data_IF_762614863943
#
_entry.id   IF_762614863943
#
_cell.length_a   1.000
_cell.length_b   1.000
_cell.length_c   1.000
_cell.angle_alpha   90.00
_cell.angle_beta   90.00
_cell.angle_gamma   90.00
#
_symmetry.space_group_name_H-M   'P 1'
#
loop_
_entity.id
_entity.type
_entity.pdbx_description
1 polymer ?
#
# COMPACT_ATOMS: atom_id res chain seq x y z
N UNK A 1 2.47 0.75 -12.45
CA UNK A 1 3.27 0.54 -11.50
C UNK A 1 2.62 2.12 -10.65
N UNK A 2 2.95 2.35 -9.77
CA UNK A 2 2.43 3.88 -9.16
C UNK A 2 3.54 3.59 -7.50
N UNK A 3 3.73 4.87 -7.34
CA UNK A 3 4.24 5.31 -5.98
C UNK A 3 4.36 6.75 -5.45
N UNK A 4 4.35 6.09 -3.96
CA UNK A 4 3.90 7.43 -3.32
C UNK A 4 3.96 6.95 -2.07
N UNK A 5 4.30 8.23 -0.83
CA UNK A 5 3.94 8.07 0.72
C UNK A 5 3.11 9.36 1.10
N UNK A 6 2.61 9.68 2.78
CA UNK A 6 2.47 10.50 2.64
C UNK A 6 2.93 10.73 4.18
N UNK A 7 3.78 12.37 3.84
CA UNK A 7 4.27 12.89 4.91
C UNK A 7 3.95 13.74 5.79
N UNK A 8 4.53 13.85 6.86
CA UNK A 8 3.97 14.42 7.93
C UNK A 8 4.12 16.15 7.65
N UNK A 9 5.91 16.35 7.64
CA UNK A 9 5.99 17.66 7.07
C UNK A 9 7.01 17.62 5.35
N UNK A 10 7.31 19.06 4.87
CA UNK A 10 8.35 19.30 4.23
C UNK A 10 9.87 18.70 4.09
N UNK A 11 9.84 18.56 5.04
CA UNK A 11 11.55 17.77 5.60
C UNK A 11 11.50 16.77 5.78
N UNK A 12 10.23 16.21 6.35
CA UNK A 12 10.51 14.61 5.47
C UNK A 12 9.88 13.91 4.61
N UNK A 13 9.66 15.32 3.43
CA UNK A 13 9.68 14.68 2.07
C UNK A 13 11.40 13.65 1.43
N UNK A 14 11.14 12.88 0.92
CA UNK A 14 11.91 11.49 0.79
C UNK A 14 11.95 10.96 -0.32
N UNK A 15 12.60 10.75 -1.51
CA UNK A 15 12.44 9.98 -3.06
C UNK A 15 13.11 8.57 -2.60
N UNK A 16 14.19 8.31 -1.25
CA UNK A 16 14.22 6.90 -1.12
C UNK A 16 13.45 5.68 -0.98
N UNK A 17 13.82 4.64 -1.67
CA UNK A 17 12.89 3.84 -2.08
C UNK A 17 13.01 2.49 -0.97
N UNK A 18 13.96 2.54 0.32
CA UNK A 18 14.12 1.95 0.53
C UNK A 18 13.72 2.47 2.69
N UNK A 19 13.18 1.06 3.43
CA UNK A 19 13.22 1.35 4.46
C UNK A 19 14.38 1.68 5.78
N UNK A 20 15.01 2.75 6.26
CA UNK A 20 16.20 2.13 6.86
C UNK A 20 15.80 1.71 8.21
N UNK A 21 14.93 1.64 8.82
CA UNK A 21 15.00 1.33 10.19
C UNK A 21 13.25 1.31 10.76
N UNK A 22 13.04 -0.13 11.35
CA UNK A 22 11.50 -0.15 11.66
C UNK A 22 10.62 1.26 12.05
N UNK A 23 10.83 2.18 12.63
CA UNK A 23 10.35 3.93 12.78
C UNK A 23 10.30 4.51 11.77
N UNK A 24 11.10 4.10 10.96
CA UNK A 24 11.15 5.06 9.43
C UNK A 24 10.49 4.91 8.36
N UNK A 25 9.25 5.60 8.06
CA UNK A 25 8.18 5.44 7.61
C UNK A 25 8.63 6.57 5.91
N UNK A 26 9.41 7.77 6.11
CA UNK A 26 10.15 8.66 4.79
C UNK A 26 10.77 8.08 4.16
N UNK A 27 9.93 6.75 3.49
CA UNK A 27 10.57 6.62 2.01
C UNK A 27 9.33 6.49 1.08
N UNK A 28 9.64 6.27 -0.30
CA UNK A 28 8.57 6.25 -1.65
C UNK A 28 7.96 4.72 -1.27
N UNK A 29 6.84 4.26 -1.24
CA UNK A 29 6.65 3.02 -1.66
C UNK A 29 5.76 2.80 -3.05
N UNK A 30 6.21 1.67 -3.64
CA UNK A 30 6.05 1.29 -4.55
C UNK A 30 5.11 0.12 -5.51
N UNK A 31 4.08 0.26 -5.73
CA UNK A 31 3.21 -0.84 -6.42
C UNK A 31 3.06 -1.20 -7.55
N UNK A 32 2.69 -2.51 -8.38
CA UNK A 32 2.76 -2.73 -10.01
C UNK A 32 1.20 -3.73 -9.03
N UNK A 33 0.45 -3.47 -9.86
CA UNK A 33 -1.40 -3.82 -10.33
C UNK A 33 -1.79 -3.83 -11.05
N UNK A 34 -2.30 -4.61 -11.69
CA UNK A 34 -3.52 -4.94 -12.79
C UNK A 34 -4.69 -4.99 -12.44
N UNK A 35 -5.51 -4.22 -12.98
CA UNK A 35 -6.92 -4.32 -12.55
C UNK A 35 -7.62 -4.33 -14.29
N UNK A 36 -9.50 -5.23 -13.72
CA UNK A 36 -9.97 -5.72 -14.69
C UNK A 36 -11.57 -5.05 -14.88
N UNK A 37 -11.76 -4.40 -15.31
CA UNK A 37 -13.40 -3.51 -15.45
C UNK A 37 -14.63 -4.29 -16.34
N UNK A 38 -15.51 -4.38 -15.97
CA UNK A 38 -16.49 -5.27 -16.61
C UNK A 38 -17.92 -4.55 -16.28
N UNK A 39 -18.60 -4.43 -17.83
CA UNK A 39 -19.94 -3.78 -17.60
C UNK A 39 -21.01 -4.86 -17.40
N UNK A 40 -21.56 -4.79 -16.17
CA UNK A 40 -22.97 -5.75 -15.95
C UNK A 40 -23.82 -4.78 -16.03
N UNK A 41 -25.23 -5.40 -15.81
CA UNK A 41 -26.43 -5.08 -16.59
C UNK A 41 -27.10 -3.61 -15.20
N UNK A 42 -26.77 -4.17 -14.63
CA UNK A 42 -26.84 -3.21 -13.20
C UNK A 42 -25.64 -1.83 -12.89
N UNK A 43 -24.55 -1.92 -12.95
CA UNK A 43 -23.50 -1.30 -13.15
C UNK A 43 -22.04 -1.71 -13.36
N UNK A 44 -20.99 -0.74 -13.79
CA UNK A 44 -19.39 -1.64 -14.00
C UNK A 44 -18.98 -1.76 -12.46
N UNK A 45 -18.60 -3.01 -13.26
CA UNK A 45 -18.00 -3.85 -11.49
C UNK A 45 -16.01 -3.66 -12.11
N UNK A 46 -15.63 -3.38 -10.80
CA UNK A 46 -13.86 -3.26 -10.73
C UNK A 46 -13.32 -4.71 -9.77
N UNK A 47 -12.09 -5.15 -10.36
CA UNK A 47 -11.07 -5.77 -9.44
C UNK A 47 -9.83 -5.57 -9.97
N UNK A 48 -9.02 -5.51 -9.00
CA UNK A 48 -7.82 -4.89 -8.82
C UNK A 48 -6.73 -5.60 -8.05
N UNK A 49 -5.93 -6.24 -8.66
CA UNK A 49 -4.87 -7.19 -8.03
C UNK A 49 -3.93 -6.35 -7.66
N UNK A 50 -2.80 -5.87 -6.76
CA UNK A 50 -1.61 -5.06 -6.46
C UNK A 50 -0.95 -5.94 -5.81
N UNK A 51 0.52 -5.94 -6.09
CA UNK A 51 1.64 -6.35 -5.40
C UNK A 51 2.74 -5.18 -4.97
N UNK A 52 2.71 -4.94 -4.01
CA UNK A 52 3.93 -3.93 -2.83
C UNK A 52 4.90 -4.43 -2.95
N UNK A 53 6.30 -3.84 -3.50
CA UNK A 53 7.30 -3.87 -4.05
C UNK A 53 8.01 -4.27 -2.77
N UNK A 54 7.58 -2.92 -1.95
CA UNK A 54 8.35 -2.37 -0.59
C UNK A 54 7.72 -2.72 0.49
N UNK A 55 6.92 -3.26 0.87
CA UNK A 55 6.12 -3.42 2.11
C UNK A 55 6.65 -2.63 3.46
N UNK A 56 5.86 -2.01 3.88
CA UNK A 56 6.34 -1.19 4.98
C UNK A 56 6.40 -2.65 6.53
N UNK A 57 7.45 -2.32 6.91
CA UNK A 57 8.03 -2.85 8.45
C UNK A 57 7.87 -2.26 9.57
N UNK A 58 7.06 -2.72 10.48
CA UNK A 58 6.44 -1.79 11.55
C UNK A 58 6.93 -2.98 12.89
N UNK A 59 7.17 -2.11 14.03
CA UNK A 59 7.16 -3.24 15.41
C UNK A 59 6.11 -3.51 16.06
N UNK A 60 4.64 -4.09 16.12
CA UNK A 60 3.68 -4.29 16.99
C UNK A 60 4.19 -4.95 18.21
N UNK A 61 3.55 -4.15 19.56
CA UNK A 61 3.24 -4.54 20.58
C UNK A 61 2.42 -5.87 20.95
N UNK A 62 3.44 -6.98 21.40
CA UNK A 62 2.11 -8.73 21.90
C UNK A 62 3.00 -8.95 23.50
N UNK A 63 2.13 -9.28 23.81
CA UNK A 63 2.41 -9.75 25.16
C UNK A 63 3.65 -10.86 25.17
N UNK A 64 4.61 -10.21 25.79
CA UNK A 64 5.59 -10.45 26.16
C UNK A 64 7.22 -9.57 25.52
N UNK A 65 6.78 -8.95 24.87
CA UNK A 65 7.71 -7.58 24.27
C UNK A 65 6.96 -7.31 22.55
N UNK A 66 8.11 -6.37 21.63
CA UNK A 66 7.58 -6.12 20.32
C UNK A 66 7.82 -7.22 19.49
N UNK A 67 6.83 -7.64 18.22
CA UNK A 67 7.11 -8.48 17.35
C UNK A 67 7.06 -7.54 16.04
N UNK A 68 7.99 -8.06 14.80
CA UNK A 68 7.97 -7.02 13.70
C UNK A 68 7.16 -7.65 12.71
N UNK A 69 6.47 -6.87 12.26
CA UNK A 69 5.51 -6.98 10.93
C UNK A 69 5.89 -6.63 10.17
N UNK A 70 5.31 -6.95 8.56
CA UNK A 70 5.25 -6.41 7.31
C UNK A 70 3.70 -5.79 7.13
N UNK A 71 3.38 -4.61 6.05
CA UNK A 71 2.26 -5.25 5.56
C UNK A 71 2.36 -5.87 4.58
N UNK A 72 1.06 -6.51 4.03
CA UNK A 72 0.89 -7.64 2.99
C UNK A 72 1.56 -7.17 1.21
N UNK A 73 2.10 -7.91 0.76
CA UNK A 73 2.32 -7.85 -0.31
C UNK A 73 1.38 -7.82 -0.87
N UNK A 74 0.35 -8.42 -1.03
CA UNK A 74 -0.93 -8.74 -1.58
C UNK A 74 -2.06 -7.67 -1.07
N UNK A 75 -2.78 -7.08 -2.67
CA UNK A 75 -3.97 -6.75 -1.96
C UNK A 75 -5.01 -6.62 -2.73
N UNK A 76 -6.06 -6.87 -2.44
CA UNK A 76 -7.31 -7.03 -3.15
C UNK A 76 -8.30 -6.29 -3.27
N UNK A 77 -8.74 -5.44 -4.63
CA UNK A 77 -9.62 -4.50 -4.33
C UNK A 77 -11.18 -4.79 -5.27
N UNK A 78 -12.16 -4.59 -4.97
CA UNK A 78 -13.06 -4.27 -5.61
C UNK A 78 -14.66 -3.58 -5.51
N UNK A 79 -14.57 -2.95 -6.68
CA UNK A 79 -16.02 -2.16 -6.44
C UNK A 79 -16.76 -2.25 -7.46
N UNK A 80 -18.07 -1.65 -7.61
CA UNK A 80 -19.17 -1.78 -8.20
C UNK A 80 -19.90 -0.08 -7.98
N UNK A 81 -20.01 -0.18 -9.33
CA UNK A 81 -20.62 1.38 -9.07
C UNK A 81 -20.19 2.38 -10.15
N UNK A 82 -20.90 3.85 -10.29
CA UNK A 82 -20.10 4.96 -10.84
C UNK A 82 -18.77 5.31 -10.10
N UNK A 83 -17.51 4.65 -10.22
CA UNK A 83 -16.38 5.30 -9.42
C UNK A 83 -16.31 6.85 -9.46
N UNK A 84 -16.14 7.81 -8.57
CA UNK A 84 -16.06 9.30 -8.45
C UNK A 84 -14.52 9.49 -8.70
#
# INVERSE_FOLDING_TARGET
>A
HDAGNVFSSIRSFSLRQHQHSLADFNYISHGVGLGLRYNTAVAPVRFDVGYNLNPARFLVQSDGGSAERALSRWQFLFSIGQTF
#
